data_IF_292519479052
#
_entry.id   IF_292519479052
#
_cell.length_a   1.000
_cell.length_b   1.000
_cell.length_c   1.000
_cell.angle_alpha   90.00
_cell.angle_beta   90.00
_cell.angle_gamma   90.00
#
_symmetry.space_group_name_H-M   'P 1'
#
loop_
_entity.id
_entity.type
_entity.pdbx_description
1 polymer ?
#
# COMPACT_ATOMS: atom_id res chain seq x y z
N UNK A 1 0.22 18.64 27.57
CA UNK A 1 0.75 17.16 27.89
C UNK A 1 -0.21 16.61 29.14
N UNK A 2 -0.40 15.28 29.02
CA UNK A 2 -1.44 14.34 29.86
C UNK A 2 -0.46 13.67 30.45
N UNK A 3 -0.73 13.60 31.83
CA UNK A 3 -0.74 13.22 32.78
C UNK A 3 -0.71 10.78 32.74
N UNK A 4 0.20 10.47 32.38
CA UNK A 4 0.55 8.82 32.66
C UNK A 4 -0.40 7.82 33.57
N UNK A 5 -1.36 7.31 33.29
CA UNK A 5 -2.19 6.54 33.75
C UNK A 5 -3.97 7.42 33.83
N UNK A 6 -3.75 8.63 33.32
CA UNK A 6 -5.01 9.06 33.08
C UNK A 6 -5.59 8.67 31.70
N UNK A 7 -7.18 8.28 31.87
CA UNK A 7 -8.14 8.92 30.75
C UNK A 7 -8.78 9.90 30.42
N UNK A 8 -8.87 10.55 29.24
CA UNK A 8 -9.86 11.45 28.75
C UNK A 8 -10.39 11.34 27.90
N UNK A 9 -11.83 11.17 28.42
CA UNK A 9 -12.76 11.30 27.45
C UNK A 9 -13.50 12.24 26.36
N UNK A 10 -13.90 12.39 25.25
CA UNK A 10 -14.24 13.02 24.17
C UNK A 10 -13.56 13.48 23.16
N UNK A 11 -12.76 14.27 22.46
CA UNK A 11 -12.22 14.91 21.42
C UNK A 11 -11.64 15.61 22.41
N UNK A 12 -10.16 15.49 21.62
CA UNK A 12 -9.16 16.24 21.99
C UNK A 12 -8.46 16.89 20.43
N UNK A 13 -9.70 18.09 20.74
CA UNK A 13 -9.35 19.05 19.53
C UNK A 13 -8.21 20.49 20.10
N UNK A 14 -6.46 20.44 19.86
CA UNK A 14 -6.29 21.61 19.92
C UNK A 14 -6.14 22.44 19.15
N UNK A 15 -5.77 24.03 18.92
CA UNK A 15 -6.53 24.78 18.49
C UNK A 15 -4.56 25.14 18.11
N UNK A 16 -4.76 25.79 16.87
CA UNK A 16 -3.61 26.47 16.50
C UNK A 16 -2.55 25.96 15.99
N UNK A 17 -1.22 27.08 15.48
CA UNK A 17 -0.36 26.67 14.83
C UNK A 17 1.08 26.67 15.23
N UNK A 18 2.35 26.04 15.73
CA UNK A 18 3.52 25.99 15.65
C UNK A 18 4.28 26.78 14.71
N UNK A 19 5.75 27.16 14.85
CA UNK A 19 6.27 27.57 13.47
C UNK A 19 7.81 26.82 13.60
N UNK A 20 8.42 26.68 12.15
CA UNK A 20 9.59 26.28 12.73
C UNK A 20 10.58 26.50 13.33
N UNK A 21 10.71 27.17 14.10
CA UNK A 21 11.47 27.31 15.22
C UNK A 21 10.56 27.12 16.54
N UNK A 22 9.59 26.62 16.20
CA UNK A 22 9.13 26.07 17.73
C UNK A 22 7.71 25.98 17.31
N UNK A 23 8.20 24.09 17.08
CA UNK A 23 6.38 23.54 17.09
C UNK A 23 6.13 22.96 18.46
N UNK A 24 4.85 22.89 18.24
CA UNK A 24 4.10 21.82 19.67
C UNK A 24 4.08 20.91 19.52
N UNK A 25 4.27 20.14 20.82
CA UNK A 25 4.04 18.70 21.02
C UNK A 25 2.59 18.49 21.77
N UNK A 26 2.29 17.64 21.88
CA UNK A 26 1.14 17.28 22.14
C UNK A 26 1.49 15.67 22.85
N UNK A 27 1.57 15.26 24.02
CA UNK A 27 2.15 13.97 24.00
C UNK A 27 1.47 13.64 25.64
N UNK A 28 2.22 12.16 26.46
CA UNK A 28 1.99 12.01 27.53
C UNK A 28 3.23 12.70 28.53
N UNK A 29 3.58 12.66 29.84
CA UNK A 29 4.45 12.80 30.49
C UNK A 29 3.84 12.01 32.11
N UNK A 30 4.96 12.02 32.87
CA UNK A 30 5.11 11.38 34.28
C UNK A 30 5.35 9.62 33.85
N UNK A 31 5.77 9.19 35.23
CA UNK A 31 6.35 7.65 35.70
C UNK A 31 5.65 6.55 35.34
N UNK A 32 3.68 7.01 35.25
CA UNK A 32 2.96 5.76 35.52
C UNK A 32 3.24 4.89 34.40
N UNK A 33 3.09 3.32 34.48
CA UNK A 33 3.47 2.35 33.38
C UNK A 33 2.35 2.63 32.15
N UNK A 34 1.27 3.42 32.75
CA UNK A 34 0.41 3.08 31.24
C UNK A 34 0.14 4.42 30.89
N UNK A 35 0.17 4.59 29.43
CA UNK A 35 -0.37 5.79 28.86
C UNK A 35 -1.17 6.71 28.96
N UNK A 36 -0.82 8.39 29.27
CA UNK A 36 -2.00 9.06 28.82
C UNK A 36 -2.88 8.47 27.69
N UNK A 37 -4.47 8.02 27.85
CA UNK A 37 -5.35 7.75 27.19
C UNK A 37 -5.61 8.91 26.81
N UNK A 38 -6.24 9.26 25.15
CA UNK A 38 -7.61 9.79 24.74
C UNK A 38 -8.88 8.87 24.06
N UNK A 39 -9.85 8.57 24.85
CA UNK A 39 -11.28 7.54 24.65
C UNK A 39 -11.47 8.69 24.04
N UNK A 40 -12.22 8.89 23.17
CA UNK A 40 -13.57 9.61 21.82
C UNK A 40 -14.40 9.49 22.36
N UNK A 41 -15.29 8.43 23.20
CA UNK A 41 -16.17 7.67 23.85
C UNK A 41 -17.50 8.45 23.36
N UNK A 42 -17.20 7.68 21.78
CA UNK A 42 -18.70 7.79 20.83
C UNK A 42 -18.13 9.20 19.69
N UNK A 43 -17.35 9.79 20.18
CA UNK A 43 -17.15 11.02 18.91
C UNK A 43 -16.57 10.77 17.50
N UNK A 44 -17.05 11.39 16.84
CA UNK A 44 -16.61 11.34 15.18
C UNK A 44 -14.85 11.25 15.15
N UNK A 45 -14.37 11.99 15.92
CA UNK A 45 -12.40 12.03 16.21
C UNK A 45 -12.31 11.97 17.49
N UNK A 46 -11.45 10.79 17.93
CA UNK A 46 -11.00 10.71 19.14
C UNK A 46 -9.85 12.06 19.48
N UNK A 47 -8.94 12.48 18.38
CA UNK A 47 -8.01 13.57 18.22
C UNK A 47 -8.14 14.21 17.05
N UNK A 48 -8.62 15.23 17.07
CA UNK A 48 -9.03 16.35 15.81
C UNK A 48 -7.54 16.92 15.75
N UNK A 49 -6.73 16.85 14.99
CA UNK A 49 -5.62 18.21 14.08
C UNK A 49 -6.47 18.58 12.87
N UNK A 50 -7.28 20.01 13.27
CA UNK A 50 -7.55 20.51 12.27
C UNK A 50 -6.96 22.01 11.69
N UNK A 51 -6.07 22.30 10.43
CA UNK A 51 -5.75 23.38 10.47
C UNK A 51 -4.42 23.68 10.50
N UNK A 52 -3.99 23.05 11.48
CA UNK A 52 -2.75 23.24 11.70
C UNK A 52 -1.14 22.90 11.35
N UNK A 53 -0.01 23.02 11.87
CA UNK A 53 1.14 23.04 11.55
C UNK A 53 2.05 22.80 11.94
N UNK A 54 3.53 22.75 12.19
CA UNK A 54 4.54 22.18 12.55
C UNK A 54 4.21 21.96 14.19
N UNK A 55 3.71 20.36 14.22
CA UNK A 55 3.00 19.59 15.48
C UNK A 55 3.54 18.44 15.57
N UNK A 56 3.86 17.72 16.71
CA UNK A 56 3.71 16.42 17.08
C UNK A 56 2.69 15.74 17.77
N UNK A 57 2.20 14.86 17.45
CA UNK A 57 1.04 14.12 18.22
C UNK A 57 1.73 12.70 18.62
N UNK A 58 2.56 12.62 19.87
CA UNK A 58 3.42 11.10 20.21
C UNK A 58 2.89 10.85 21.43
N UNK A 59 2.89 9.12 21.58
CA UNK A 59 3.41 8.31 22.71
C UNK A 59 1.68 8.44 23.79
N UNK A 60 0.45 8.79 22.97
CA UNK A 60 -0.64 8.54 23.63
C UNK A 60 -1.01 7.76 23.27
N UNK A 61 -2.19 6.75 23.90
CA UNK A 61 -3.32 5.62 23.63
C UNK A 61 -4.50 6.04 23.31
N UNK A 62 -5.03 5.93 22.43
CA UNK A 62 -6.11 6.22 21.21
C UNK A 62 -7.39 5.10 21.53
N UNK A 63 -8.42 5.58 21.80
CA UNK A 63 -9.37 4.59 21.61
C UNK A 63 -10.86 5.45 21.36
N UNK A 64 -12.07 4.80 20.21
CA UNK A 64 -13.37 5.53 20.28
C UNK A 64 -13.77 4.53 20.23
N UNK A 65 -14.54 3.33 20.90
CA UNK A 65 -15.52 2.21 20.91
C UNK A 65 -16.71 2.38 20.80
N UNK A 66 -16.94 3.44 21.80
CA UNK A 66 -18.60 3.76 22.11
C UNK A 66 -19.56 3.92 21.04
N UNK A 67 -20.61 4.06 20.57
CA UNK A 67 -21.17 3.70 19.61
C UNK A 67 -21.01 3.13 18.28
N UNK A 68 -20.22 2.16 18.14
CA UNK A 68 -20.02 1.44 17.29
C UNK A 68 -20.76 1.62 15.71
N UNK A 69 -20.49 1.59 14.78
CA UNK A 69 -20.66 1.69 12.97
C UNK A 69 -21.12 2.82 12.53
N UNK A 70 -20.69 4.20 13.51
CA UNK A 70 -21.10 5.65 12.71
C UNK A 70 -19.24 6.02 12.71
N UNK A 71 -19.55 7.14 12.05
CA UNK A 71 -17.87 7.09 11.02
C UNK A 71 -17.22 7.63 12.49
N UNK A 72 -16.15 7.02 12.69
CA UNK A 72 -15.42 7.20 13.68
C UNK A 72 -13.56 7.43 13.31
N UNK A 73 -13.01 8.17 14.04
CA UNK A 73 -11.43 8.05 13.72
C UNK A 73 -10.65 8.34 15.21
N UNK A 74 -9.53 7.42 15.55
CA UNK A 74 -8.54 7.79 16.48
C UNK A 74 -7.95 8.73 16.53
N UNK A 75 -6.83 9.29 15.20
CA UNK A 75 -6.97 10.62 14.92
C UNK A 75 -7.27 11.16 13.57
N UNK A 76 -7.83 12.58 13.12
CA UNK A 76 -8.06 12.97 11.97
C UNK A 76 -7.58 14.11 11.79
N UNK A 77 -6.34 14.65 11.03
CA UNK A 77 -5.75 15.22 10.19
C UNK A 77 -6.74 16.42 9.62
N UNK A 78 -7.19 17.07 9.32
CA UNK A 78 -8.14 18.12 8.33
C UNK A 78 -7.88 19.45 8.19
N UNK A 79 -7.55 19.25 6.84
CA UNK A 79 -7.19 20.50 6.16
C UNK A 79 -8.81 21.07 5.57
N UNK A 80 -8.79 22.40 5.57
CA UNK A 80 -9.83 22.99 5.02
C UNK A 80 -9.75 24.53 4.32
N UNK A 81 -9.88 24.53 3.73
CA UNK A 81 -9.48 25.63 2.90
C UNK A 81 -7.72 26.82 3.47
N UNK A 82 -6.67 26.19 3.88
CA UNK A 82 -5.91 26.35 4.91
C UNK A 82 -4.51 26.69 4.03
N UNK A 83 -4.35 26.21 2.75
CA UNK A 83 -2.71 26.31 2.11
C UNK A 83 -1.82 24.84 2.10
N UNK A 84 -1.03 25.72 2.31
CA UNK A 84 0.13 24.75 2.93
C UNK A 84 -0.06 23.73 4.55
N UNK A 85 -0.25 22.78 4.97
CA UNK A 85 0.19 22.58 6.25
C UNK A 85 1.74 21.64 6.05
N UNK A 86 2.44 22.36 7.40
CA UNK A 86 4.04 22.14 7.25
C UNK A 86 3.98 21.41 8.28
N UNK A 87 5.19 19.76 8.09
CA UNK A 87 6.09 19.80 9.84
C UNK A 87 5.01 19.30 10.41
N UNK A 88 4.36 18.39 10.21
CA UNK A 88 3.44 17.81 11.21
C UNK A 88 3.66 15.64 11.57
N UNK A 89 3.95 15.85 12.31
CA UNK A 89 4.25 14.08 12.57
C UNK A 89 3.77 13.50 13.76
N UNK A 90 3.12 12.41 13.58
CA UNK A 90 2.18 10.89 14.19
C UNK A 90 3.04 9.75 14.47
N UNK A 91 3.42 9.83 15.69
CA UNK A 91 4.73 8.72 16.30
C UNK A 91 4.61 8.09 17.34
N UNK A 92 4.77 6.96 17.98
CA UNK A 92 4.76 6.33 18.89
C UNK A 92 3.40 6.35 19.71
N UNK A 93 2.16 6.55 18.48
CA UNK A 93 0.77 6.17 19.14
C UNK A 93 0.30 4.48 19.35
N UNK A 94 -0.39 4.17 20.22
CA UNK A 94 -1.10 3.15 20.27
C UNK A 94 -2.50 4.02 20.02
N UNK A 95 -2.96 3.02 19.08
CA UNK A 95 -4.24 3.19 18.58
C UNK A 95 -5.37 2.27 18.22
N UNK A 96 -6.63 1.61 18.79
CA UNK A 96 -6.70 0.93 19.14
C UNK A 96 -8.53 0.90 19.35
N UNK A 97 -9.40 -0.04 19.13
CA UNK A 97 -10.63 -0.26 19.78
C UNK A 97 -11.39 0.96 19.06
N UNK A 98 -10.68 1.25 17.66
CA UNK A 98 -12.08 2.36 17.10
C UNK A 98 -12.83 1.59 15.79
N UNK A 99 -14.01 1.61 16.90
CA UNK A 99 -15.22 1.00 16.10
C UNK A 99 -16.21 2.12 15.07
N UNK A 100 -15.37 2.54 13.83
CA UNK A 100 -15.85 2.73 12.91
C UNK A 100 -17.21 2.09 12.32
N UNK A 101 -17.81 2.63 11.35
CA UNK A 101 -18.88 2.24 10.24
C UNK A 101 -17.97 1.93 8.88
N UNK A 102 -18.61 0.91 7.99
CA UNK A 102 -17.71 0.74 6.74
C UNK A 102 -17.95 1.67 5.86
N UNK A 103 -17.50 3.66 6.50
CA UNK A 103 -17.47 4.58 5.11
C UNK A 103 -16.22 5.03 5.31
N UNK A 104 -16.43 4.98 3.49
CA UNK A 104 -14.70 5.00 2.73
C UNK A 104 -15.24 6.31 2.12
N UNK A 105 -15.53 7.38 2.67
CA UNK A 105 -16.20 8.81 2.65
C UNK A 105 -14.77 10.32 2.78
N UNK A 106 -14.56 11.41 2.63
CA UNK A 106 -14.07 12.82 2.78
C UNK A 106 -14.08 12.20 4.56
N UNK A 107 -15.42 12.13 5.47
CA UNK A 107 -15.65 11.81 6.91
C UNK A 107 -15.71 10.45 7.06
N UNK A 108 -14.75 9.61 6.50
CA UNK A 108 -14.85 8.30 6.89
C UNK A 108 -14.47 7.62 8.16
N UNK A 109 -14.39 6.20 8.12
CA UNK A 109 -13.72 5.91 9.90
C UNK A 109 -12.19 5.45 8.86
N UNK A 110 -11.41 4.97 10.18
CA UNK A 110 -10.47 4.98 10.22
C UNK A 110 -9.08 5.20 11.79
N UNK A 111 -8.06 4.46 11.81
CA UNK A 111 -7.53 4.85 12.81
C UNK A 111 -6.60 6.62 12.47
N UNK A 112 -6.40 6.49 11.72
CA UNK A 112 -5.58 7.63 11.15
C UNK A 112 -6.16 8.66 9.67
N UNK A 113 -6.66 9.48 9.45
CA UNK A 113 -7.69 9.80 8.74
C UNK A 113 -7.11 11.16 8.09
N UNK A 114 -6.33 11.34 7.09
CA UNK A 114 -5.82 12.47 6.58
C UNK A 114 -6.51 12.76 5.33
N UNK A 115 -7.55 14.33 5.80
CA UNK A 115 -8.47 14.41 5.15
C UNK A 115 -8.30 16.14 4.75
N UNK A 116 -7.82 16.17 3.23
CA UNK A 116 -8.02 17.75 2.71
C UNK A 116 -9.52 17.71 2.31
N UNK A 117 -10.03 18.80 2.84
CA UNK A 117 -11.46 19.61 2.34
C UNK A 117 -11.43 20.90 1.83
N UNK A 118 -12.28 21.35 2.39
CA UNK A 118 -12.79 22.90 1.37
C UNK A 118 -12.92 22.76 -0.39
N UNK A 119 -12.96 24.56 -0.93
CA UNK A 119 -13.14 24.11 -2.20
C UNK A 119 -12.62 25.24 -2.47
N UNK A 120 -11.87 26.36 -1.59
CA UNK A 120 -11.42 27.75 -2.15
C UNK A 120 -10.15 28.22 -2.25
N UNK A 121 -9.40 27.58 -1.19
CA UNK A 121 -8.03 27.07 -1.05
C UNK A 121 -7.53 26.14 -1.30
N UNK A 122 -7.06 26.28 -2.31
CA UNK A 122 -5.70 24.72 -2.38
C UNK A 122 -4.93 24.37 -1.03
N UNK A 123 -5.24 23.12 -0.53
CA UNK A 123 -4.66 22.39 0.49
C UNK A 123 -3.99 20.85 0.52
N UNK A 124 -2.49 21.48 1.17
CA UNK A 124 -2.34 19.77 1.39
C UNK A 124 -1.13 20.08 2.36
N UNK A 125 -1.07 18.21 2.77
CA UNK A 125 0.62 18.62 3.65
C UNK A 125 1.96 18.53 2.74
N UNK A 126 2.73 19.45 3.64
CA UNK A 126 4.07 19.34 3.06
C UNK A 126 5.31 19.13 4.21
N UNK A 127 6.01 17.71 4.32
CA UNK A 127 6.05 17.56 5.46
C UNK A 127 5.77 16.90 6.30
N UNK A 128 4.53 15.34 6.13
CA UNK A 128 3.66 14.73 6.70
C UNK A 128 4.86 13.56 7.09
N UNK A 129 5.01 13.24 8.20
CA UNK A 129 5.13 11.58 9.02
C UNK A 129 4.44 11.13 9.86
N UNK A 130 4.20 9.87 9.15
CA UNK A 130 3.20 8.99 10.37
C UNK A 130 3.57 7.95 10.37
N UNK A 131 4.53 7.15 11.86
CA UNK A 131 5.74 6.40 11.94
C UNK A 131 5.78 5.83 13.30
N UNK A 132 6.24 4.52 13.11
CA UNK A 132 6.41 3.98 15.18
C UNK A 132 4.93 3.74 15.33
N UNK A 133 3.75 3.61 15.20
CA UNK A 133 2.44 3.43 15.61
C UNK A 133 1.59 2.13 15.58
N UNK A 134 1.29 1.86 16.85
CA UNK A 134 0.93 0.24 17.06
C UNK A 134 -0.76 0.81 16.71
N UNK A 135 -1.28 0.09 15.49
CA UNK A 135 -2.85 -0.13 15.08
C UNK A 135 -3.58 -1.05 15.21
N UNK A 136 -3.98 -1.28 16.25
CA UNK A 136 -4.90 -2.75 16.14
C UNK A 136 -6.63 -2.45 15.96
N UNK A 137 -7.55 -3.34 15.45
CA UNK A 137 -8.59 -3.66 16.23
C UNK A 137 -9.33 -2.36 15.80
N UNK A 138 -9.13 -1.97 14.44
CA UNK A 138 -10.01 -0.79 13.89
C UNK A 138 -10.99 -1.09 12.96
N UNK A 139 -12.12 -0.60 12.91
CA UNK A 139 -13.28 -0.39 11.50
C UNK A 139 -13.33 1.37 11.43
N UNK A 140 -12.82 1.68 9.97
CA UNK A 140 -12.96 0.63 8.49
C UNK A 140 -11.32 0.63 8.06
N UNK A 141 -10.50 1.58 8.41
CA UNK A 141 -9.35 1.78 7.38
C UNK A 141 -8.17 1.83 8.62
N UNK A 142 -6.95 1.35 8.42
CA UNK A 142 -5.64 1.59 9.20
C UNK A 142 -5.46 3.27 8.79
N UNK A 143 -4.71 3.51 7.90
CA UNK A 143 -4.23 5.13 7.46
C UNK A 143 -4.86 5.06 6.19
N UNK A 144 -5.61 6.29 6.45
CA UNK A 144 -6.66 6.87 4.83
C UNK A 144 -6.34 7.97 4.72
N UNK A 145 -5.78 8.64 3.18
CA UNK A 145 -6.03 9.81 2.67
C UNK A 145 -7.51 9.82 1.60
N UNK A 146 -8.23 11.47 1.79
CA UNK A 146 -9.10 11.67 0.98
C UNK A 146 -8.44 13.18 1.06
N UNK A 147 -8.76 13.09 -0.14
CA UNK A 147 -8.77 15.02 -0.61
C UNK A 147 -9.69 15.42 -1.93
N UNK A 148 -10.23 16.50 -1.38
CA UNK A 148 -11.39 17.01 -2.57
C UNK A 148 -10.37 18.04 -3.73
N UNK A 149 -9.17 18.41 -3.72
CA UNK A 149 -8.23 18.88 -4.36
C UNK A 149 -7.36 17.53 -5.24
N UNK A 150 -8.34 16.73 -6.28
CA UNK A 150 -8.02 15.77 -6.40
C UNK A 150 -8.13 15.30 -8.28
N UNK A 151 -8.69 16.35 -8.65
CA UNK A 151 -9.03 17.25 -9.86
C UNK A 151 -8.06 17.20 -11.18
N UNK A 152 -7.51 15.79 -12.12
CA UNK A 152 -7.00 16.08 -13.23
C UNK A 152 -7.52 14.85 -14.26
N UNK A 153 -6.92 15.10 -15.36
CA UNK A 153 -7.00 14.05 -16.19
C UNK A 153 -7.06 12.48 -15.91
N UNK A 154 -5.99 12.15 -15.40
CA UNK A 154 -5.45 10.88 -15.08
C UNK A 154 -6.54 9.93 -14.24
N UNK A 155 -7.60 10.90 -13.82
CA UNK A 155 -8.38 10.31 -12.52
C UNK A 155 -9.87 9.97 -13.65
N UNK A 156 -10.18 10.15 -14.60
CA UNK A 156 -11.07 10.04 -15.32
C UNK A 156 -12.11 10.40 -14.70
N UNK A 157 -13.43 9.53 -15.11
CA UNK A 157 -14.46 9.59 -14.35
C UNK A 157 -14.35 8.47 -13.11
N UNK A 158 -13.61 8.28 -12.02
CA UNK A 158 -13.61 7.48 -10.34
C UNK A 158 -13.43 8.84 -9.81
N UNK A 159 -12.90 10.33 -10.63
CA UNK A 159 -13.68 11.61 -9.60
C UNK A 159 -15.19 12.02 -9.66
N UNK A 160 -15.62 11.83 -8.85
CA UNK A 160 -17.52 12.54 -8.73
C UNK A 160 -16.52 14.39 -8.35
N UNK A 161 -17.15 15.15 -10.00
CA UNK A 161 -16.62 16.47 -9.93
C UNK A 161 -17.20 17.29 -9.03
N UNK A 162 -18.43 17.34 -8.16
CA UNK A 162 -19.20 17.82 -7.60
C UNK A 162 -18.49 17.29 -6.03
N UNK A 163 -18.58 16.14 -6.03
CA UNK A 163 -17.79 15.48 -3.98
C UNK A 163 -16.15 16.16 -4.21
N UNK A 164 -15.20 16.24 -5.31
CA UNK A 164 -14.49 16.60 -5.28
C UNK A 164 -13.91 17.81 -6.55
N UNK A 165 -13.88 18.88 -6.16
CA UNK A 165 -13.48 20.10 -7.51
C UNK A 165 -12.68 20.04 -7.74
N UNK A 166 -11.74 20.18 -6.94
CA UNK A 166 -10.38 21.13 -6.81
C UNK A 166 -9.49 20.85 -7.27
N UNK A 167 -8.32 20.96 -8.50
CA UNK A 167 -7.51 20.73 -9.27
C UNK A 167 -6.64 19.90 -8.47
N UNK A 168 -5.63 19.10 -8.70
CA UNK A 168 -4.75 18.57 -8.24
C UNK A 168 -3.74 18.87 -7.58
N UNK A 169 -3.75 19.11 -6.63
CA UNK A 169 -2.80 19.45 -5.35
C UNK A 169 -2.32 18.66 -4.51
N UNK A 170 -1.38 17.73 -4.67
CA UNK A 170 -0.83 16.57 -4.17
C UNK A 170 -0.33 17.60 -2.55
N UNK A 171 -0.04 16.31 -2.04
CA UNK A 171 0.29 16.46 -0.46
C UNK A 171 1.87 16.05 -0.80
N UNK A 172 3.20 16.49 -0.16
CA UNK A 172 4.42 16.40 -0.33
C UNK A 172 5.10 16.09 0.49
N UNK A 173 6.46 15.22 0.45
CA UNK A 173 6.96 15.05 1.63
C UNK A 173 6.03 13.87 2.67
N UNK A 174 5.45 13.18 1.98
CA UNK A 174 4.47 12.28 3.20
C UNK A 174 5.65 10.77 3.20
N UNK A 175 5.92 11.02 4.45
CA UNK A 175 6.03 9.77 4.87
C UNK A 175 5.54 8.30 6.21
N UNK A 176 4.78 7.39 5.67
CA UNK A 176 4.76 6.58 6.69
C UNK A 176 5.26 5.11 6.46
N UNK A 177 6.11 5.09 8.27
CA UNK A 177 7.13 4.09 8.25
C UNK A 177 6.99 3.74 9.19
N UNK A 178 7.74 2.34 9.29
CA UNK A 178 7.52 1.50 10.79
C UNK A 178 6.12 1.59 11.71
N UNK A 179 5.43 1.36 11.33
CA UNK A 179 4.48 1.12 11.53
C UNK A 179 3.35 -0.40 11.61
N UNK A 180 2.98 -0.50 13.15
CA UNK A 180 2.56 -1.93 12.65
C UNK A 180 1.10 -1.77 12.77
N UNK A 181 0.31 -2.55 11.86
CA UNK A 181 -1.24 -1.96 11.65
C UNK A 181 -1.50 -3.97 11.68
N UNK A 182 -2.47 -3.81 12.78
CA UNK A 182 -2.85 -5.23 12.78
C UNK A 182 -4.80 -5.20 13.03
N UNK A 183 -5.23 -6.32 12.40
CA UNK A 183 -6.72 -6.60 12.64
C UNK A 183 -7.90 -5.30 12.06
N UNK A 184 -7.23 -5.23 10.89
CA UNK A 184 -8.15 -3.93 10.16
C UNK A 184 -9.49 -4.50 9.64
N UNK A 185 -11.20 -3.84 9.54
CA UNK A 185 -11.59 -4.30 8.83
C UNK A 185 -11.49 -4.18 7.73
N UNK A 186 -11.39 -3.20 6.67
CA UNK A 186 -10.83 -2.34 5.35
C UNK A 186 -9.43 -2.18 5.34
N UNK A 187 -8.92 -1.09 4.38
CA UNK A 187 -7.80 -1.14 3.91
C UNK A 187 -6.91 -0.71 4.68
N UNK A 188 -5.34 -1.63 4.60
CA UNK A 188 -4.37 -1.26 5.68
C UNK A 188 -3.73 -0.02 5.62
N UNK A 189 -3.45 0.38 4.34
CA UNK A 189 -2.49 2.00 4.28
C UNK A 189 -3.07 2.14 2.84
N UNK A 190 -4.01 3.52 2.60
CA UNK A 190 -4.38 3.79 1.49
C UNK A 190 -3.82 5.26 1.21
N UNK A 191 -2.93 5.44 0.13
CA UNK A 191 -2.77 6.89 -0.25
C UNK A 191 -3.25 7.65 -1.34
N UNK A 192 -3.78 9.22 -0.78
CA UNK A 192 -4.60 9.42 -2.30
C UNK A 192 -4.10 11.23 -1.79
N UNK A 193 -3.85 11.60 -3.36
CA UNK A 193 -3.22 12.79 -3.94
C UNK A 193 -2.33 13.10 -3.11
N UNK A 194 -1.08 12.27 -3.65
CA UNK A 194 0.37 12.67 -2.77
C UNK A 194 1.73 13.05 -4.12
N UNK A 195 2.74 13.63 -3.98
CA UNK A 195 3.32 13.51 -4.86
C UNK A 195 4.70 12.96 -4.00
N UNK A 196 5.61 12.11 -4.68
CA UNK A 196 6.76 11.46 -3.96
C UNK A 196 6.37 10.87 -2.63
N UNK A 197 5.56 10.27 -2.28
CA UNK A 197 5.51 9.66 -1.12
C UNK A 197 6.59 8.63 -1.03
N UNK A 198 6.61 8.25 0.32
CA UNK A 198 7.36 7.36 0.43
C UNK A 198 6.48 6.07 2.15
N UNK A 199 6.45 4.86 1.42
CA UNK A 199 6.01 4.30 2.37
C UNK A 199 6.53 2.67 2.62
N UNK A 200 7.59 3.04 3.76
CA UNK A 200 8.36 1.68 3.95
C UNK A 200 8.76 1.18 5.44
N UNK A 201 8.85 0.18 5.68
CA UNK A 201 9.09 -0.53 7.07
C UNK A 201 7.95 -1.02 7.63
N UNK A 202 6.76 -0.81 7.41
CA UNK A 202 5.56 -1.24 7.67
C UNK A 202 5.01 -2.63 7.84
N UNK A 203 4.40 -3.18 8.95
CA UNK A 203 4.08 -4.38 9.05
C UNK A 203 2.51 -4.62 9.04
N UNK A 204 1.87 -5.15 8.38
CA UNK A 204 0.39 -4.91 8.01
C UNK A 204 -0.03 -6.69 8.34
N UNK A 205 -0.90 -6.62 9.26
CA UNK A 205 -1.23 -8.22 9.61
C UNK A 205 -2.54 -8.52 9.53
N UNK A 206 -3.40 -8.69 8.67
CA UNK A 206 -5.01 -8.87 8.88
C UNK A 206 -5.41 -7.33 8.42
N UNK A 207 -6.04 -7.55 7.03
CA UNK A 207 -6.57 -6.57 6.47
C UNK A 207 -8.10 -7.12 5.89
N UNK A 208 -8.70 -5.95 5.21
CA UNK A 208 -10.63 -6.60 4.72
C UNK A 208 -11.07 -7.75 5.75
N UNK A 209 -10.82 -7.93 7.23
CA UNK A 209 -11.56 -8.64 8.24
C UNK A 209 -12.66 -8.65 8.38
N UNK A 210 -13.40 -7.69 8.08
CA UNK A 210 -14.97 -6.82 8.17
C UNK A 210 -15.35 -6.01 7.85
N UNK A 211 -14.85 -5.46 6.67
CA UNK A 211 -15.80 -4.94 5.69
C UNK A 211 -15.98 -5.98 4.87
N UNK A 212 -16.90 -5.31 3.90
CA UNK A 212 -18.11 -6.38 2.99
C UNK A 212 -17.31 -5.50 1.63
N UNK A 213 -16.83 -4.38 1.56
CA UNK A 213 -16.50 -3.62 0.36
C UNK A 213 -14.98 -3.99 -0.20
N UNK A 214 -14.52 -3.37 -1.09
CA UNK A 214 -13.40 -3.95 -1.69
C UNK A 214 -12.11 -3.09 -1.21
N UNK A 215 -11.03 -3.92 -0.84
CA UNK A 215 -9.78 -3.57 -0.06
C UNK A 215 -8.74 -4.37 -0.56
N UNK A 216 -7.84 -3.29 -0.29
CA UNK A 216 -5.96 -3.80 -0.20
C UNK A 216 -5.74 -3.47 0.85
N UNK A 217 -4.23 -4.06 0.95
CA UNK A 217 -3.02 -3.99 2.07
C UNK A 217 -2.85 -2.38 1.88
N UNK A 218 -1.82 -2.49 0.80
CA UNK A 218 -1.56 -1.02 0.73
C UNK A 218 -1.35 -0.53 -0.74
N UNK A 219 -1.89 0.84 -0.71
CA UNK A 219 -2.03 0.97 -2.37
C UNK A 219 -2.40 2.51 -2.59
N UNK A 220 -2.49 3.46 -3.65
CA UNK A 220 -1.92 4.53 -4.33
C UNK A 220 -3.43 4.90 -5.05
N UNK A 221 -4.01 5.75 -4.83
CA UNK A 221 -4.88 6.44 -6.10
C UNK A 221 -4.42 7.83 -5.91
N UNK A 222 -4.52 8.29 -7.45
CA UNK A 222 -4.21 9.66 -8.02
C UNK A 222 -2.91 10.09 -7.05
N UNK A 223 -1.90 9.49 -7.57
CA UNK A 223 -0.34 9.53 -6.75
C UNK A 223 0.18 9.87 -8.09
N UNK A 224 1.55 10.62 -7.56
CA UNK A 224 2.56 10.61 -8.61
C UNK A 224 4.12 10.12 -7.97
N UNK A 225 4.60 9.07 -8.11
CA UNK A 225 6.17 8.93 -7.78
C UNK A 225 5.95 8.43 -6.36
N UNK A 226 4.98 7.45 -5.83
CA UNK A 226 5.14 6.89 -4.71
C UNK A 226 6.20 5.65 -5.00
N UNK A 227 6.73 5.65 -3.49
CA UNK A 227 7.99 4.11 -3.73
C UNK A 227 7.19 3.68 -1.93
N UNK A 228 6.72 1.86 -2.49
CA UNK A 228 6.39 1.55 -1.60
C UNK A 228 7.47 -0.09 -1.61
N UNK A 229 8.29 0.33 -0.07
CA UNK A 229 9.13 -0.40 0.42
C UNK A 229 9.42 -0.98 1.24
N UNK A 230 10.17 -2.26 1.72
CA UNK A 230 10.69 -3.02 2.84
C UNK A 230 9.19 -3.35 3.52
N UNK A 231 8.15 -3.39 3.15
CA UNK A 231 7.32 -3.87 3.63
C UNK A 231 6.45 -4.89 3.83
N UNK A 232 6.01 -5.47 4.68
CA UNK A 232 5.38 -6.71 5.53
C UNK A 232 4.11 -6.92 5.26
N UNK A 233 3.70 -7.51 4.34
CA UNK A 233 1.84 -7.82 4.34
C UNK A 233 1.20 -8.80 4.29
N UNK A 234 0.48 -9.12 5.24
CA UNK A 234 -0.29 -10.48 5.63
C UNK A 234 -1.55 -10.69 6.07
N UNK A 235 -2.23 -12.07 5.56
CA UNK A 235 -3.46 -11.87 6.44
C UNK A 235 -4.65 -11.24 5.79
N UNK A 236 -4.59 -10.67 4.38
CA UNK A 236 -5.68 -10.87 4.03
C UNK A 236 -6.80 -11.26 3.99
N UNK A 237 -7.71 -10.47 4.69
CA UNK A 237 -9.42 -11.91 4.77
C UNK A 237 -10.10 -11.94 3.62
N UNK A 238 -9.60 -11.70 2.29
CA UNK A 238 -10.85 -11.67 1.34
C UNK A 238 -10.45 -11.67 -0.14
N UNK A 239 -11.46 -11.87 -1.01
CA UNK A 239 -10.85 -11.79 -2.60
C UNK A 239 -11.55 -11.21 -3.20
N UNK A 240 -12.43 -9.93 -2.67
CA UNK A 240 -12.82 -8.84 -3.32
C UNK A 240 -11.69 -7.82 -3.64
N UNK A 241 -11.30 -7.57 -4.70
CA UNK A 241 -9.97 -7.38 -4.11
C UNK A 241 -9.00 -8.13 -3.72
N UNK A 242 -8.64 -7.61 -2.50
CA UNK A 242 -7.87 -8.28 -1.21
C UNK A 242 -6.33 -8.52 -1.61
N UNK A 243 -5.74 -7.84 -2.59
CA UNK A 243 -4.13 -7.90 -2.97
C UNK A 243 -3.37 -6.94 -1.86
N UNK A 244 -2.38 -8.23 -1.27
CA UNK A 244 -1.26 -7.00 -0.92
C UNK A 244 -1.10 -5.73 -1.08
N UNK A 245 -0.86 -5.36 -2.62
CA UNK A 245 -0.67 -4.05 -3.29
C UNK A 245 -1.39 -3.73 -4.50
N UNK A 246 -1.92 -2.51 -4.58
CA UNK A 246 -2.60 -2.13 -5.55
C UNK A 246 -1.88 -0.27 -5.94
N UNK A 247 -1.77 -0.33 -7.41
CA UNK A 247 -1.56 1.01 -8.08
C UNK A 247 -2.85 1.12 -8.70
N UNK A 248 -3.98 2.04 -8.00
CA UNK A 248 -5.41 2.29 -8.69
C UNK A 248 -5.27 3.46 -9.54
N UNK A 249 -6.19 3.74 -9.90
CA UNK A 249 -6.27 4.98 -11.08
C UNK A 249 -5.55 6.12 -10.58
N UNK A 250 -5.11 7.00 -11.74
CA UNK A 250 -4.22 8.00 -11.93
C UNK A 250 -2.96 8.03 -11.11
N UNK A 251 -2.41 6.72 -10.31
CA UNK A 251 -1.10 6.59 -9.63
C UNK A 251 -0.32 6.44 -11.17
N UNK A 252 0.57 7.03 -10.79
CA UNK A 252 1.83 7.18 -12.27
C UNK A 252 3.36 7.31 -11.29
N UNK A 253 3.62 6.42 -12.35
CA UNK A 253 5.73 5.90 -11.37
C UNK A 253 5.18 5.53 -10.16
N UNK A 254 4.14 4.60 -9.65
CA UNK A 254 4.30 3.81 -8.76
C UNK A 254 5.19 3.21 -8.61
N UNK A 255 6.19 2.32 -7.68
CA UNK A 255 6.80 1.57 -7.29
C UNK A 255 6.45 0.89 -6.11
N UNK A 256 6.56 -0.51 -6.49
CA UNK A 256 6.67 -1.74 -5.27
C UNK A 256 8.14 -2.46 -5.05
N UNK A 257 8.73 -2.30 -4.27
CA UNK A 257 9.90 -2.71 -4.60
C UNK A 257 10.55 -3.32 -3.20
N UNK A 258 11.09 -4.52 -3.04
CA UNK A 258 11.43 -4.82 -1.80
C UNK A 258 10.60 -5.21 -0.48
N UNK A 259 9.57 -5.52 -0.56
CA UNK A 259 8.23 -5.93 -0.16
C UNK A 259 7.65 -7.55 -0.17
N UNK A 260 7.93 -7.68 1.14
CA UNK A 260 7.26 -9.49 1.72
C UNK A 260 5.88 -9.25 1.78
N UNK A 261 4.96 -9.82 0.99
CA UNK A 261 4.02 -10.31 1.30
C UNK A 261 3.54 -11.73 1.08
N UNK A 262 2.64 -12.07 2.09
CA UNK A 262 2.55 -13.50 2.82
C UNK A 262 1.02 -14.45 3.11
N UNK A 263 0.16 -15.29 2.47
CA UNK A 263 -1.47 -15.55 3.41
C UNK A 263 -2.32 -14.75 2.84
N UNK A 264 -2.48 -13.63 1.74
CA UNK A 264 -3.28 -12.71 1.34
C UNK A 264 -4.47 -13.74 0.57
N UNK A 265 -5.18 -13.23 1.05
CA UNK A 265 -6.66 -14.34 0.40
C UNK A 265 -6.97 -13.72 -1.49
N UNK A 266 -6.74 -12.40 -1.65
CA UNK A 266 -6.83 -11.65 -2.64
C UNK A 266 -5.79 -11.93 -3.67
N UNK A 267 -4.71 -11.95 -3.12
CA UNK A 267 -3.33 -12.28 -3.82
C UNK A 267 -2.53 -10.92 -3.82
N UNK A 268 -1.31 -10.51 -4.60
CA UNK A 268 -0.35 -10.13 -4.50
C UNK A 268 -0.46 -8.37 -4.89
N UNK A 269 -0.82 -8.50 -6.57
CA UNK A 269 -0.82 -6.80 -6.88
C UNK A 269 -1.88 -6.89 -7.61
N UNK A 270 -3.06 -5.62 -7.59
CA UNK A 270 -3.85 -5.14 -8.09
C UNK A 270 -3.31 -4.09 -9.11
N UNK A 271 -4.13 -3.86 -10.33
CA UNK A 271 -3.68 -2.45 -10.70
C UNK A 271 -5.08 -1.72 -11.61
N UNK A 272 -6.03 -1.07 -10.99
CA UNK A 272 -7.00 -0.78 -11.19
C UNK A 272 -7.84 0.89 -11.45
N UNK A 273 -7.22 1.16 -12.79
CA UNK A 273 -7.79 2.56 -13.06
C UNK A 273 -9.11 2.81 -13.86
N UNK A 274 -10.22 2.06 -13.06
CA UNK A 274 -11.54 2.33 -14.22
C UNK A 274 -11.95 3.32 -14.17
N UNK A 275 -13.13 2.88 -14.78
CA UNK A 275 -14.30 4.18 -14.99
C UNK A 275 -13.43 5.52 -15.48
N UNK A 276 -12.29 4.99 -17.19
CA UNK A 276 -11.71 5.81 -17.40
C UNK A 276 -10.25 6.83 -16.66
N UNK A 277 -9.94 6.06 -15.81
CA UNK A 277 -8.83 6.45 -15.43
C UNK A 277 -7.87 5.88 -16.20
N UNK A 278 -6.48 6.28 -15.24
CA UNK A 278 -5.51 5.07 -16.16
C UNK A 278 -4.17 5.46 -15.28
N UNK A 279 -3.88 3.86 -15.86
CA UNK A 279 -2.75 3.54 -14.24
C UNK A 279 -0.96 3.75 -15.30
N UNK A 280 -0.11 4.36 -14.78
CA UNK A 280 0.69 4.72 -15.97
C UNK A 280 2.38 4.09 -14.88
N UNK A 281 3.58 3.76 -15.75
CA UNK A 281 4.69 3.43 -15.40
C UNK A 281 5.09 2.73 -14.21
N UNK A 282 4.06 2.13 -13.36
CA UNK A 282 3.72 0.98 -12.67
C UNK A 282 5.18 0.31 -12.54
N UNK A 283 6.31 0.41 -12.02
CA UNK A 283 7.26 -0.63 -11.45
C UNK A 283 7.00 -1.67 -10.07
N UNK A 284 7.49 -3.32 -10.46
CA UNK A 284 6.75 -4.18 -9.31
C UNK A 284 8.34 -4.75 -9.61
N UNK A 285 9.41 -4.89 -8.57
CA UNK A 285 10.51 -5.59 -8.65
C UNK A 285 10.89 -5.88 -7.21
N UNK A 286 11.80 -7.11 -7.21
CA UNK A 286 12.44 -7.37 -6.41
C UNK A 286 12.08 -7.31 -4.75
N UNK A 287 10.52 -7.94 -4.97
CA UNK A 287 9.86 -8.45 -3.60
C UNK A 287 9.57 -9.77 -3.81
N UNK A 288 9.56 -10.06 -2.57
CA UNK A 288 8.97 -11.66 -2.17
C UNK A 288 7.61 -11.80 -2.01
N UNK A 289 6.82 -12.98 -2.35
CA UNK A 289 5.13 -13.17 -2.41
C UNK A 289 5.49 -14.64 -1.83
N UNK A 290 4.94 -14.79 -1.21
CA UNK A 290 4.83 -16.40 -0.33
C UNK A 290 3.27 -16.39 0.38
N UNK A 291 2.44 -17.57 -0.78
CA UNK A 291 1.25 -18.31 0.23
C UNK A 291 0.09 -17.34 -0.44
N UNK A 292 0.66 -16.01 -1.61
CA UNK A 292 -0.84 -14.93 -1.74
C UNK A 292 -1.27 -16.17 -2.39
N UNK A 293 -3.01 -15.47 -2.39
CA UNK A 293 -3.80 -16.22 -3.14
C UNK A 293 -4.10 -16.11 -4.44
N UNK A 294 -5.75 -15.59 -3.83
CA UNK A 294 -6.63 -15.84 -5.23
C UNK A 294 -5.82 -15.70 -6.61
N UNK A 295 -4.98 -14.02 -6.93
CA UNK A 295 -4.69 -13.43 -8.16
C UNK A 295 -3.29 -13.26 -7.72
N UNK A 296 -2.19 -13.70 -8.10
CA UNK A 296 -0.70 -12.80 -8.42
C UNK A 296 -0.89 -11.59 -9.04
N UNK A 297 -1.54 -11.52 -10.24
CA UNK A 297 -1.67 -9.91 -10.80
C UNK A 297 -3.24 -10.21 -11.10
N UNK A 298 -3.76 -9.19 -11.04
CA UNK A 298 -5.44 -8.65 -11.14
C UNK A 298 -5.30 -7.62 -12.05
N UNK A 299 -5.86 -7.20 -13.30
CA UNK A 299 -5.76 -5.80 -13.93
C UNK A 299 -7.26 -5.41 -14.10
N UNK A 300 -7.73 -4.52 -13.51
CA UNK A 300 -9.16 -4.12 -13.74
C UNK A 300 -8.84 -2.75 -15.00
N UNK A 301 -10.21 -2.51 -15.63
CA UNK A 301 -10.81 -1.81 -16.37
C UNK A 301 -9.71 -1.02 -16.75
N UNK A 302 -9.60 -0.40 -18.05
CA UNK A 302 -8.79 0.94 -18.13
C UNK A 302 -7.55 1.20 -18.65
N UNK A 303 -6.72 2.08 -19.49
CA UNK A 303 -5.34 1.93 -19.30
C UNK A 303 -4.06 1.86 -18.55
N UNK A 304 -3.40 0.98 -18.35
CA UNK A 304 -2.58 0.23 -17.83
C UNK A 304 -1.18 0.17 -18.91
N UNK A 305 -0.68 1.40 -18.72
CA UNK A 305 0.04 1.48 -19.48
C UNK A 305 1.72 1.59 -19.02
N UNK A 306 3.04 0.90 -19.96
CA UNK A 306 4.13 0.70 -19.10
C UNK A 306 4.42 -0.03 -17.80
N UNK A 307 3.62 -0.77 -17.79
CA UNK A 307 4.01 -1.16 -16.10
C UNK A 307 4.76 -2.27 -16.63
N UNK A 308 6.24 -2.32 -15.69
CA UNK A 308 7.15 -3.42 -15.69
C UNK A 308 6.72 -4.30 -14.12
N UNK A 309 6.72 -5.18 -14.23
CA UNK A 309 6.93 -6.08 -13.31
C UNK A 309 8.56 -7.48 -13.79
N UNK A 310 8.79 -7.43 -12.70
CA UNK A 310 10.87 -8.08 -12.68
C UNK A 310 11.53 -7.98 -11.53
N UNK A 311 12.04 -9.59 -11.84
CA UNK A 311 12.81 -9.83 -10.52
C UNK A 311 12.05 -9.70 -9.27
N UNK A 312 10.75 -10.38 -9.03
CA UNK A 312 10.36 -10.57 -8.19
C UNK A 312 10.27 -12.28 -8.06
N UNK A 313 10.24 -13.08 -6.62
CA UNK A 313 10.06 -14.38 -6.36
C UNK A 313 8.71 -14.68 -5.36
N UNK A 314 7.74 -15.23 -6.30
CA UNK A 314 6.38 -16.07 -6.07
C UNK A 314 6.84 -17.53 -5.37
N UNK A 315 6.36 -17.48 -4.22
CA UNK A 315 6.55 -19.26 -3.98
C UNK A 315 4.78 -19.47 -3.29
N UNK A 316 4.50 -20.33 -3.86
CA UNK A 316 3.21 -20.89 -3.16
C UNK A 316 3.16 -22.51 -3.08
N UNK A 317 3.27 -22.56 -1.57
CA UNK A 317 3.49 -23.76 -0.73
C UNK A 317 2.18 -24.27 -0.72
N UNK A 318 1.40 -23.71 0.00
CA UNK A 318 -0.08 -24.04 0.48
C UNK A 318 -1.34 -24.11 -0.67
N UNK A 319 -1.01 -22.12 -0.82
CA UNK A 319 -1.92 -21.29 -1.53
C UNK A 319 -1.60 -21.80 -2.78
N UNK A 320 -2.51 -22.21 -3.57
CA UNK A 320 -2.35 -21.95 -5.28
C UNK A 320 -3.29 -20.79 -5.95
N UNK A 321 -2.62 -20.33 -6.42
CA UNK A 321 -3.40 -19.18 -7.27
C UNK A 321 -4.33 -19.71 -8.14
N UNK A 322 -5.74 -19.02 -8.25
CA UNK A 322 -6.45 -19.31 -9.36
C UNK A 322 -5.76 -18.61 -10.33
N UNK A 323 -5.36 -18.00 -10.84
CA UNK A 323 -4.72 -16.96 -11.68
C UNK A 323 -3.04 -16.32 -11.44
N UNK A 324 -2.61 -16.40 -12.22
CA UNK A 324 -1.00 -15.93 -12.62
C UNK A 324 -1.70 -14.19 -13.03
N UNK A 325 -2.33 -14.42 -13.86
CA UNK A 325 -3.18 -12.79 -14.32
C UNK A 325 -4.13 -13.10 -14.65
N UNK A 326 -5.11 -11.93 -14.14
CA UNK A 326 -6.26 -11.81 -14.29
C UNK A 326 -6.82 -10.23 -15.06
N UNK A 327 -7.39 -10.48 -16.19
CA UNK A 327 -7.54 -8.92 -16.85
C UNK A 327 -9.39 -8.95 -16.25
N UNK A 328 -9.71 -8.00 -15.93
CA UNK A 328 -11.20 -8.40 -15.36
C UNK A 328 -12.21 -8.12 -16.80
N UNK A 329 -13.31 -9.46 -16.63
CA UNK A 329 -14.44 -9.41 -17.59
C UNK A 329 -14.92 -7.85 -18.11
N UNK A 330 -15.01 -7.89 -19.32
CA UNK A 330 -15.75 -6.98 -19.86
C UNK A 330 -14.56 -5.21 -20.05
N UNK A 331 -13.71 -6.02 -19.70
CA UNK A 331 -12.52 -4.89 -20.42
C UNK A 331 -12.94 -4.48 -21.59
N UNK A 332 -13.61 -2.68 -22.14
CA UNK A 332 -13.59 -2.70 -22.99
C UNK A 332 -12.74 -2.70 -24.16
N UNK A 333 -12.81 -2.75 -25.79
CA UNK A 333 -11.92 -2.90 -26.18
C UNK A 333 -10.98 -1.63 -26.67
N UNK A 334 -11.12 -1.06 -25.78
CA UNK A 334 -10.12 0.72 -25.36
C UNK A 334 -8.66 0.70 -25.00
N UNK A 335 -9.41 -0.24 -23.99
CA UNK A 335 -8.79 -1.30 -22.45
C UNK A 335 -7.32 -1.63 -23.57
N UNK A 336 -6.22 -0.42 -23.27
CA UNK A 336 -4.50 -0.73 -23.30
C UNK A 336 -3.94 -0.98 -22.20
N UNK A 337 -3.92 -2.56 -22.09
CA UNK A 337 -2.74 -2.43 -20.90
C UNK A 337 -1.02 -3.13 -21.24
N UNK A 338 -0.24 -2.43 -20.87
CA UNK A 338 1.04 -2.71 -21.75
C UNK A 338 1.73 -3.05 -20.23
N UNK A 339 1.82 -4.48 -20.15
CA UNK A 339 2.30 -4.91 -19.23
C UNK A 339 3.53 -6.04 -19.48
N UNK A 340 4.69 -6.31 -19.24
CA UNK A 340 6.03 -6.92 -19.08
C UNK A 340 6.39 -7.20 -17.81
N UNK A 341 6.59 -8.64 -17.60
CA UNK A 341 6.64 -9.46 -17.12
C UNK A 341 8.33 -10.19 -16.56
N UNK A 342 9.03 -9.75 -16.37
CA UNK A 342 10.38 -10.49 -16.95
C UNK A 342 11.03 -10.81 -15.51
N UNK A 343 12.11 -11.77 -15.77
CA UNK A 343 13.32 -12.02 -14.52
C UNK A 343 12.60 -12.57 -13.20
N UNK A 344 11.40 -12.54 -13.66
CA UNK A 344 10.76 -13.36 -11.85
C UNK A 344 10.53 -14.69 -11.98
N UNK A 345 10.99 -15.49 -10.56
CA UNK A 345 10.44 -16.63 -10.35
C UNK A 345 9.20 -16.77 -10.05
N UNK A 346 8.79 -18.30 -10.44
CA UNK A 346 7.36 -18.88 -9.79
C UNK A 346 7.26 -20.13 -9.59
N UNK A 347 6.67 -20.31 -8.71
CA UNK A 347 7.30 -21.37 -8.28
C UNK A 347 5.66 -22.02 -6.92
N UNK A 348 5.30 -23.36 -7.87
CA UNK A 348 4.39 -24.03 -7.15
C UNK A 348 4.56 -25.67 -6.62
N UNK A 349 4.89 -25.27 -5.04
CA UNK A 349 5.04 -26.82 -4.37
C UNK A 349 3.67 -26.78 -4.01
N UNK A 350 2.54 -26.40 -4.11
CA UNK A 350 1.43 -26.51 -3.92
C UNK A 350 0.51 -28.08 -4.62
N UNK A 351 -1.14 -28.23 -4.48
CA UNK A 351 -1.73 -29.21 -5.36
C UNK A 351 -1.21 -28.61 -6.99
N UNK A 352 -1.39 -29.46 -7.87
CA UNK A 352 -1.28 -29.24 -9.35
C UNK A 352 -2.43 -27.73 -9.61
N UNK A 353 -2.64 -27.19 -10.69
CA UNK A 353 -3.48 -26.76 -11.49
C UNK A 353 -3.37 -25.08 -11.18
N UNK A 354 -4.41 -24.04 -11.00
CA UNK A 354 -4.43 -22.84 -11.23
C UNK A 354 -3.41 -21.76 -12.20
N UNK A 355 -2.74 -21.26 -11.51
CA UNK A 355 -1.90 -20.06 -12.49
C UNK A 355 -2.64 -19.59 -13.92
N UNK A 356 -3.50 -19.67 -14.00
CA UNK A 356 -4.66 -19.56 -15.43
C UNK A 356 -4.34 -18.42 -15.65
N UNK A 357 -4.59 -17.90 -17.03
CA UNK A 357 -4.96 -16.50 -17.32
C UNK A 357 -6.35 -16.72 -17.79
N UNK A 358 -6.85 -15.06 -17.16
CA UNK A 358 -7.96 -14.59 -17.95
C UNK A 358 -8.30 -13.36 -18.36
N UNK A 359 -8.62 -13.59 -19.99
CA UNK A 359 -9.14 -12.75 -20.66
C UNK A 359 -7.59 -11.72 -20.72
N UNK A 360 -6.61 -11.97 -20.79
CA UNK A 360 -5.08 -11.64 -21.10
C UNK A 360 -5.35 -10.74 -22.41
N UNK A 361 -4.64 -9.01 -22.36
CA UNK A 361 -4.99 -8.28 -23.68
C UNK A 361 -3.97 -8.39 -24.10
N UNK A 362 -3.67 -8.23 -25.41
CA UNK A 362 -2.56 -8.45 -26.59
C UNK A 362 -1.29 -7.39 -25.75
N UNK A 363 -0.99 -6.60 -24.90
CA UNK A 363 0.18 -6.09 -24.58
C UNK A 363 0.76 -6.53 -23.03
N UNK A 364 0.46 -8.09 -22.72
CA UNK A 364 1.01 -8.77 -21.94
C UNK A 364 2.12 -9.56 -22.38
N UNK A 365 3.39 -9.13 -22.29
CA UNK A 365 4.10 -9.95 -22.82
C UNK A 365 5.14 -10.56 -21.62
N UNK A 366 5.85 -11.89 -21.90
CA UNK A 366 6.50 -12.61 -20.65
C UNK A 366 8.31 -12.72 -21.26
N UNK A 367 9.16 -12.53 -20.62
CA UNK A 367 10.60 -13.33 -21.02
C UNK A 367 11.40 -13.61 -20.30
N UNK A 368 12.27 -14.33 -19.53
CA UNK A 368 13.04 -15.08 -18.95
C UNK A 368 12.40 -14.62 -17.49
N UNK A 369 11.51 -15.66 -17.23
CA UNK A 369 11.08 -15.77 -16.36
C UNK A 369 11.01 -17.55 -16.26
N UNK A 370 11.25 -17.72 -14.91
CA UNK A 370 11.58 -19.17 -14.41
C UNK A 370 10.04 -19.40 -13.82
N UNK A 371 9.94 -20.75 -14.30
CA UNK A 371 8.48 -21.53 -13.86
C UNK A 371 8.84 -22.73 -13.13
N UNK A 372 8.35 -23.47 -11.45
CA UNK A 372 8.71 -24.56 -11.47
C UNK A 372 7.07 -24.89 -10.95
N UNK A 373 6.49 -26.29 -11.33
CA UNK A 373 5.18 -26.65 -10.64
C UNK A 373 4.04 -26.09 -11.23
N UNK A 374 4.56 -25.25 -12.73
CA UNK A 374 3.46 -24.43 -13.10
C UNK A 374 3.46 -24.60 -14.75
N UNK A 375 2.65 -24.95 -15.65
CA UNK A 375 2.60 -24.90 -16.75
C UNK A 375 2.20 -23.63 -17.74
N UNK A 376 3.55 -23.18 -18.55
CA UNK A 376 3.09 -21.75 -18.81
C UNK A 376 2.92 -22.28 -19.68
N UNK A 377 1.27 -21.48 -20.28
CA UNK A 377 0.27 -21.86 -21.32
C UNK A 377 1.07 -20.68 -22.39
N UNK A 378 1.73 -19.50 -22.24
CA UNK A 378 2.26 -18.58 -22.61
C UNK A 378 3.69 -18.49 -23.05
N UNK A 379 4.00 -17.52 -24.76
CA UNK A 379 4.89 -17.68 -24.63
C UNK A 379 6.15 -16.75 -23.66
N UNK A 380 7.48 -17.76 -23.39
CA UNK A 380 7.93 -16.84 -22.20
C UNK A 380 9.39 -17.06 -23.12
N UNK A 381 10.02 -16.02 -23.76
CA UNK A 381 11.72 -16.37 -24.85
C UNK A 381 12.77 -15.92 -23.86
N UNK A 382 13.36 -17.10 -23.97
CA UNK A 382 14.68 -17.22 -22.77
C UNK A 382 14.36 -16.91 -21.04
N UNK A 383 13.11 -17.83 -20.99
CA UNK A 383 12.74 -18.61 -19.95
C UNK A 383 13.20 -19.74 -19.64
N UNK A 384 13.08 -19.73 -18.24
CA UNK A 384 13.03 -21.12 -17.96
C UNK A 384 12.08 -22.07 -16.87
N UNK A 385 11.97 -23.72 -16.98
CA UNK A 385 10.95 -24.10 -16.97
C UNK A 385 11.90 -25.47 -15.92
N UNK A 386 12.32 -25.43 -14.80
CA UNK A 386 13.22 -25.80 -14.04
C UNK A 386 12.98 -25.65 -12.59
N UNK A 387 13.59 -26.39 -11.64
CA UNK A 387 13.66 -26.13 -10.26
C UNK A 387 14.52 -24.87 -9.82
N UNK A 388 14.42 -23.22 -9.53
CA UNK A 388 15.17 -23.00 -9.22
C UNK A 388 15.93 -22.84 -7.91
N UNK A 389 16.31 -24.07 -7.03
CA UNK A 389 17.31 -24.28 -6.30
C UNK A 389 16.96 -23.63 -5.01
N UNK A 390 15.65 -23.02 -4.96
CA UNK A 390 15.24 -22.13 -3.30
C UNK A 390 15.66 -22.65 -2.19
N UNK A 391 16.35 -22.06 -1.35
CA UNK A 391 16.34 -22.19 0.03
C UNK A 391 15.39 -21.65 0.80
N UNK A 392 15.22 -22.36 1.55
CA UNK A 392 13.68 -22.11 2.78
C UNK A 392 13.68 -20.37 2.95
N UNK A 393 14.77 -19.72 2.87
CA UNK A 393 14.90 -18.35 3.00
C UNK A 393 14.56 -17.57 1.61
N UNK A 394 14.72 -17.95 0.65
CA UNK A 394 14.03 -17.88 -0.55
C UNK A 394 15.74 -17.39 -1.27
N UNK A 395 16.68 -17.47 -0.92
CA UNK A 395 17.67 -17.10 -1.68
C UNK A 395 18.02 -18.45 -2.77
N UNK A 396 18.51 -18.67 -4.24
CA UNK A 396 19.20 -19.48 -4.55
C UNK A 396 20.37 -20.10 -3.88
N UNK A 397 20.17 -21.05 -4.26
CA UNK A 397 21.78 -22.41 -4.11
C UNK A 397 22.38 -22.44 -5.27
N UNK A 398 23.64 -22.74 -4.86
CA UNK A 398 24.68 -22.85 -6.04
C UNK A 398 24.30 -23.86 -6.79
N UNK A 399 24.71 -23.57 -7.70
CA UNK A 399 23.70 -24.67 -9.12
C UNK A 399 22.39 -24.16 -9.91
N UNK A 400 22.14 -23.67 -9.14
CA UNK A 400 20.31 -22.86 -9.39
C UNK A 400 20.36 -22.56 -11.00
N UNK A 401 19.37 -22.92 -11.83
CA UNK A 401 19.58 -22.32 -12.76
C UNK A 401 19.11 -20.84 -13.25
N UNK A 402 18.88 -20.28 -12.09
CA UNK A 402 18.16 -18.35 -12.02
C UNK A 402 19.69 -17.78 -12.01
N UNK A 403 20.70 -18.14 -11.40
CA UNK A 403 22.07 -17.72 -11.59
C UNK A 403 22.48 -17.26 -13.11
N UNK A 404 22.52 -15.68 -13.04
CA UNK A 404 23.05 -14.86 -14.44
C UNK A 404 22.00 -15.38 -15.70
N UNK A 405 20.94 -15.42 -15.29
CA UNK A 405 19.97 -16.03 -16.22
C UNK A 405 18.61 -15.16 -16.91
N UNK A 406 18.98 -13.78 -16.31
CA UNK A 406 17.87 -12.90 -16.39
C UNK A 406 18.30 -12.33 -17.73
N UNK A 407 17.67 -10.92 -18.02
CA UNK A 407 17.76 -10.40 -18.84
C UNK A 407 18.07 -8.56 -18.55
N UNK A 408 19.22 -7.60 -18.67
CA UNK A 408 19.16 -6.58 -18.47
C UNK A 408 18.24 -5.61 -18.72
N UNK A 409 17.81 -5.13 -17.26
CA UNK A 409 16.61 -3.85 -17.23
C UNK A 409 17.44 -2.56 -16.84
N UNK A 410 16.97 -2.09 -17.10
CA UNK A 410 17.33 -0.31 -16.85
C UNK A 410 16.97 -0.08 -16.22
N UNK A 411 17.61 0.97 -15.31
CA UNK A 411 16.88 1.77 -13.99
C UNK A 411 16.39 0.53 -13.08
N UNK A 412 16.91 -0.49 -13.06
CA UNK A 412 16.57 -1.86 -11.68
C UNK A 412 16.91 -1.15 -10.56
N UNK A 413 17.06 -0.42 -10.30
CA UNK A 413 17.29 -0.03 -8.62
C UNK A 413 18.07 0.13 -7.84
N UNK A 414 19.24 -0.79 -8.76
CA UNK A 414 21.00 -1.08 -8.35
C UNK A 414 20.70 -1.91 -6.94
N UNK A 415 19.77 -2.18 -6.12
CA UNK A 415 20.07 -3.70 -5.24
C UNK A 415 18.98 -4.53 -5.49
N UNK A 416 18.83 -5.68 -4.92
CA UNK A 416 18.04 -6.82 -4.86
C UNK A 416 16.93 -6.63 -3.00
N UNK A 417 16.52 -7.73 -3.21
CA UNK A 417 15.77 -7.99 -1.83
C UNK A 417 16.71 -8.02 -0.38
N UNK A 418 17.71 -9.07 -1.00
CA UNK A 418 19.00 -8.98 0.17
C UNK A 418 19.66 -7.75 0.56
N UNK A 419 19.94 -7.03 -0.31
CA UNK A 419 20.58 -5.40 -0.60
C UNK A 419 22.24 -6.08 -0.99
N UNK A 420 22.15 -7.12 -2.02
CA UNK A 420 23.25 -7.22 -2.99
C UNK A 420 23.35 -6.12 -3.73
N UNK A 421 24.29 -5.85 -4.48
CA UNK A 421 24.50 -4.69 -5.58
C UNK A 421 23.68 -5.63 -7.05
N UNK A 422 23.02 -4.72 -7.52
CA UNK A 422 22.74 -5.31 -9.34
C UNK A 422 23.50 -4.43 -10.53
N UNK A 423 24.43 -5.36 -11.08
CA UNK A 423 24.91 -4.57 -12.33
C UNK A 423 23.75 -3.88 -13.01
N UNK A 424 24.17 -2.59 -13.76
CA UNK A 424 23.65 -1.88 -14.49
C UNK A 424 23.72 -2.93 -16.29
N UNK A 425 25.23 -3.39 -16.04
CA UNK A 425 25.98 -3.60 -17.09
C UNK A 425 25.82 -5.52 -17.53
N UNK A 426 25.79 -6.18 -16.49
CA UNK A 426 25.97 -7.24 -16.40
C UNK A 426 24.57 -8.21 -15.77
N UNK A 427 24.69 -9.51 -16.60
CA UNK A 427 22.71 -9.95 -16.63
C UNK A 427 22.82 -10.27 -15.18
N UNK A 428 21.75 -10.00 -14.50
CA UNK A 428 21.37 -9.91 -13.52
C UNK A 428 20.68 -11.89 -13.74
N UNK A 429 20.22 -12.32 -12.07
CA UNK A 429 19.60 -13.77 -11.95
C UNK A 429 18.10 -13.51 -12.07
N UNK A 430 17.84 -14.04 -12.61
CA UNK A 430 16.19 -14.63 -12.14
C UNK A 430 16.00 -14.22 -10.84
N UNK A 431 14.59 -13.81 -10.34
CA UNK A 431 13.89 -13.71 -8.91
C UNK A 431 14.49 -12.02 -8.07
N UNK A 432 14.16 -12.13 -7.09
CA UNK A 432 14.88 -11.18 -5.91
C UNK A 432 16.07 -11.34 -5.09
N UNK A 433 16.79 -12.47 -6.06
CA UNK A 433 18.22 -12.58 -5.60
C UNK A 433 19.07 -12.62 -6.09
N UNK A 434 20.46 -11.70 -6.31
CA UNK A 434 21.43 -11.26 -7.03
C UNK A 434 22.85 -11.90 -6.42
N UNK A 435 22.92 -12.30 -5.55
CA UNK A 435 24.20 -13.07 -5.08
C UNK A 435 24.31 -14.41 -5.72
N UNK A 436 25.66 -15.08 -5.56
CA UNK A 436 26.62 -15.83 -6.00
C UNK A 436 25.99 -17.48 -5.75
N UNK A 437 24.55 -17.85 -5.70
CA UNK A 437 24.23 -19.01 -4.79
C UNK A 437 24.94 -19.24 -3.91
N UNK A 438 24.17 -19.36 -2.89
CA UNK A 438 24.02 -19.81 -1.05
C UNK A 438 24.32 -21.46 -1.09
N UNK A 439 25.15 -21.95 -0.50
CA UNK A 439 25.40 -23.55 -0.49
C UNK A 439 24.90 -23.73 0.80
#
# INVERSE_FOLDING_TARGET
>A
MFKRGTTCLGTLAPRGSGSAAHPFTVADYGDAPTRAVIDGNGAHDAVLLADSQYLRLTRLEITNAAAPGTERNGVRLRLGDFGAAKDITLDHLSIHDVRGGDFKTLTGSSAIHVAVEGTTVPSWYDGLEIHHNDIRDVDREGIYFKSRFSKRELVGNQQDPNAYPGAWTPSLGVRIHHNTLTSLAGDGIKIDTTSGARVDHNRLDGFQLRSRAANAGIWTFNTDDTVVEYNEVSGGGGTKDGMSFDADGASKGTVFQYNHSHDNQGGFLLICPYSGAKTLGTVVRYNLSVDDGARLIQNCWGPILDTRIHNNTFVNRTAVPAYLVQDDAGSPATTRHELSIRNNIFVNEGASGGYAFKNPTPGLSFSHNLFHGIAMTRPNPGGIDADPLLRPDLRLAAGSPALSAGTLIADNGGRDWFGNAVSATTVPNIGAYEGPGVN
#
